data_IF_752639982922
#
_entry.id   IF_752639982922
#
_cell.length_a   1.000
_cell.length_b   1.000
_cell.length_c   1.000
_cell.angle_alpha   90.00
_cell.angle_beta   90.00
_cell.angle_gamma   90.00
#
_symmetry.space_group_name_H-M   'P 1'
#
loop_
_entity.id
_entity.type
_entity.pdbx_description
1 polymer ?
#
# COMPACT_ATOMS: atom_id res chain seq x y z
N UNK A 1 -14.31 -14.42 2.38
CA UNK A 1 -15.09 -13.01 1.50
C UNK A 1 -15.30 -12.20 2.85
N UNK A 2 -14.16 -11.28 2.99
CA UNK A 2 -14.55 -9.97 3.54
C UNK A 2 -13.91 -8.93 3.15
N UNK A 3 -13.67 -8.17 2.28
CA UNK A 3 -13.25 -7.12 1.42
C UNK A 3 -14.15 -7.04 0.81
N UNK A 4 -15.47 -7.15 0.72
CA UNK A 4 -15.98 -6.59 -0.17
C UNK A 4 -16.70 -5.18 -0.29
N UNK A 5 -16.73 -4.32 0.53
CA UNK A 5 -17.04 -2.96 1.22
C UNK A 5 -16.27 -1.80 0.59
N UNK A 6 -14.81 -2.18 0.45
CA UNK A 6 -13.82 -0.86 0.93
C UNK A 6 -13.12 -1.10 -0.16
N UNK A 7 -13.37 -0.43 -1.20
CA UNK A 7 -12.46 0.20 -2.09
C UNK A 7 -11.58 -0.75 -2.78
N UNK A 8 -11.12 -1.28 -3.47
CA UNK A 8 -9.75 -1.83 -4.24
C UNK A 8 -8.63 -1.19 -4.54
N UNK A 9 -7.89 -1.53 -3.44
CA UNK A 9 -6.95 -0.52 -3.38
C UNK A 9 -5.99 -0.23 -4.21
N UNK A 10 -5.66 -0.59 -5.48
CA UNK A 10 -5.62 -0.54 -6.50
C UNK A 10 -6.34 0.67 -7.57
N UNK A 11 -7.82 0.09 -7.70
CA UNK A 11 -8.25 1.44 -8.24
C UNK A 11 -8.19 2.77 -7.37
N UNK A 12 -8.43 2.51 -6.14
CA UNK A 12 -7.90 3.78 -5.61
C UNK A 12 -6.84 4.76 -6.07
N UNK A 13 -5.68 4.07 -5.84
CA UNK A 13 -4.23 4.07 -6.51
C UNK A 13 -4.33 4.78 -7.59
N UNK A 14 -4.83 4.10 -8.61
CA UNK A 14 -5.17 3.79 -10.38
C UNK A 14 -5.78 5.28 -10.11
N UNK A 15 -7.15 5.74 -9.34
CA UNK A 15 -7.77 7.05 -9.38
C UNK A 15 -7.44 8.23 -8.96
N UNK A 16 -5.40 8.19 -8.65
CA UNK A 16 -4.62 9.38 -8.23
C UNK A 16 -4.89 9.37 -6.70
N UNK A 17 -5.38 8.41 -6.06
CA UNK A 17 -4.94 8.85 -4.31
C UNK A 17 -3.66 7.89 -4.35
N UNK A 18 -2.98 9.04 -3.32
CA UNK A 18 -1.81 8.60 -2.87
C UNK A 18 -1.35 7.03 -1.64
N UNK A 19 -0.43 6.21 -2.19
CA UNK A 19 -0.34 4.92 -1.34
C UNK A 19 -0.59 4.82 0.20
N UNK A 20 0.21 6.09 0.80
CA UNK A 20 0.08 6.33 1.96
C UNK A 20 -1.04 6.65 2.70
N UNK A 21 -2.00 7.09 1.88
CA UNK A 21 -3.34 7.61 2.68
C UNK A 21 -4.44 6.64 2.10
N UNK A 22 -4.21 5.85 1.49
CA UNK A 22 -5.08 4.53 1.13
C UNK A 22 -5.04 3.25 2.09
N UNK A 23 -3.41 3.01 1.87
CA UNK A 23 -2.68 2.53 3.48
C UNK A 23 -3.43 2.59 4.62
N UNK A 24 -3.21 3.63 5.03
CA UNK A 24 -3.80 4.19 6.60
C UNK A 24 -4.64 3.57 6.61
N UNK A 25 -5.56 3.88 5.64
CA UNK A 25 -7.32 4.07 5.86
C UNK A 25 -7.98 2.72 6.14
N UNK A 26 -6.69 1.87 5.58
CA UNK A 26 -7.20 0.06 5.97
C UNK A 26 -6.55 -0.07 6.95
N UNK A 27 -5.58 0.58 7.77
CA UNK A 27 -5.06 -0.03 9.18
C UNK A 27 -6.09 0.87 10.23
N UNK A 28 -6.41 1.48 9.75
CA UNK A 28 -7.49 2.51 10.86
C UNK A 28 -8.77 1.74 10.77
N UNK A 29 -9.02 1.50 9.34
CA UNK A 29 -10.46 0.48 9.60
C UNK A 29 -10.41 -0.92 9.72
N UNK A 30 -9.22 -1.33 10.09
CA UNK A 30 -8.98 -2.41 10.61
C UNK A 30 -7.74 -2.55 11.74
N UNK A 31 -8.43 -2.57 13.07
CA UNK A 31 -7.26 -2.66 13.98
C UNK A 31 -6.07 -4.15 14.25
N UNK A 32 -6.56 -5.11 13.71
CA UNK A 32 -6.13 -5.90 13.43
C UNK A 32 -4.82 -6.47 11.97
N UNK A 33 -5.03 -5.75 11.76
CA UNK A 33 -3.82 -5.80 10.49
C UNK A 33 -2.99 -5.04 10.90
N UNK A 34 -1.55 -5.37 11.07
CA UNK A 34 -0.12 -5.14 10.92
C UNK A 34 0.09 -4.61 9.45
N UNK A 35 1.54 -3.86 9.45
CA UNK A 35 2.14 -3.37 8.26
C UNK A 35 2.36 -5.07 7.18
N UNK A 36 2.70 -5.53 7.72
CA UNK A 36 3.29 -6.99 7.45
C UNK A 36 1.70 -7.35 6.70
N UNK A 37 0.80 -7.92 7.23
CA UNK A 37 -0.55 -8.13 6.35
C UNK A 37 -0.83 -6.68 5.56
N UNK A 38 -0.85 -5.42 5.85
CA UNK A 38 -1.00 -4.64 4.78
C UNK A 38 -0.35 -5.07 2.79
N UNK A 39 1.25 -5.29 3.56
CA UNK A 39 2.03 -5.80 2.26
C UNK A 39 1.69 -7.48 1.69
N UNK A 40 1.10 -8.07 2.25
CA UNK A 40 0.97 -9.22 1.70
C UNK A 40 -0.44 -8.66 0.92
N UNK A 41 -1.73 -7.94 1.08
CA UNK A 41 -2.64 -7.82 0.75
C UNK A 41 -2.42 -6.56 -0.49
N UNK A 42 -1.63 -5.74 -0.59
CA UNK A 42 -0.68 -4.46 -1.48
C UNK A 42 -0.33 -6.02 -2.55
N UNK A 43 0.52 -6.73 -2.57
CA UNK A 43 1.27 -7.80 -3.41
C UNK A 43 -0.02 -8.42 -3.85
N UNK A 44 -0.96 -8.96 -3.17
CA UNK A 44 -2.61 -9.98 -3.54
C UNK A 44 -3.17 -8.74 -4.33
N UNK A 45 -3.37 -7.75 -4.68
CA UNK A 45 -4.43 -6.84 -5.37
C UNK A 45 -3.92 -6.54 -6.42
N UNK A 46 -2.27 -5.99 -6.12
CA UNK A 46 -1.54 -5.27 -7.21
C UNK A 46 -0.81 -6.40 -8.25
N UNK A 47 -1.50 -7.60 -9.09
CA UNK A 47 -0.61 -8.46 -9.73
C UNK A 47 0.64 -8.46 -10.25
N UNK A 48 0.83 -7.59 -11.35
CA UNK A 48 2.18 -7.14 -11.58
C UNK A 48 3.08 -6.93 -10.74
N UNK A 49 2.81 -6.15 -9.47
CA UNK A 49 3.99 -5.93 -8.12
C UNK A 49 4.84 -7.31 -8.13
N UNK A 50 5.99 -6.85 -7.92
CA UNK A 50 7.22 -8.16 -7.60
C UNK A 50 7.29 -7.90 -5.51
N UNK A 51 8.07 -8.92 -5.18
CA UNK A 51 7.96 -8.98 -3.34
C UNK A 51 9.09 -7.98 -3.07
N UNK A 52 9.25 -7.18 -4.01
CA UNK A 52 10.35 -6.13 -3.57
C UNK A 52 9.40 -4.94 -2.55
N UNK A 53 8.35 -4.79 -3.35
CA UNK A 53 7.30 -4.01 -2.58
C UNK A 53 7.19 -4.36 -0.82
N UNK A 54 7.25 -5.40 -0.94
CA UNK A 54 7.12 -5.98 0.91
C UNK A 54 8.50 -4.79 1.61
N UNK A 55 9.32 -5.13 1.39
CA UNK A 55 10.27 -4.13 2.01
C UNK A 55 9.86 -2.99 2.04
N UNK A 56 9.68 -1.92 1.04
CA UNK A 56 8.59 -1.05 0.93
C UNK A 56 7.98 -0.53 1.91
N UNK A 57 6.83 -1.57 2.18
CA UNK A 57 5.62 -0.99 2.98
C UNK A 57 6.34 -1.55 4.85
N UNK A 58 6.87 -2.42 4.70
CA UNK A 58 7.85 -2.59 5.92
C UNK A 58 8.56 -1.65 6.59
N UNK A 59 9.15 -0.93 5.82
CA UNK A 59 10.13 0.54 6.30
C UNK A 59 9.28 1.46 6.22
N UNK A 60 7.98 1.86 5.86
CA UNK A 60 7.55 2.79 5.81
C UNK A 60 6.80 2.99 7.37
N UNK A 61 6.84 4.44 8.10
CA UNK A 61 5.85 5.29 9.44
C UNK A 61 4.69 5.26 8.20
N UNK A 62 3.85 4.41 8.87
CA UNK A 62 2.78 4.30 8.91
C UNK A 62 1.82 4.75 10.32
N UNK A 63 0.73 5.03 10.53
CA UNK A 63 -0.26 5.18 11.58
C UNK A 63 -0.28 3.86 12.91
N UNK A 64 0.53 2.48 12.33
CA UNK A 64 0.53 1.89 13.69
C UNK A 64 2.30 1.96 13.69
N UNK A 65 3.22 3.00 12.92
CA UNK A 65 4.75 2.30 13.48
C UNK A 65 5.07 4.15 13.06
N UNK A 66 5.87 4.22 14.06
CA UNK A 66 6.55 5.63 14.23
C UNK A 66 8.13 5.18 13.62
N UNK A 67 8.24 4.47 13.14
CA UNK A 67 9.55 3.91 12.19
C UNK A 67 9.80 3.80 10.85
N UNK A 68 10.50 4.46 9.99
CA UNK A 68 10.62 4.08 8.88
C UNK A 68 10.71 5.42 7.48
N UNK A 69 10.58 4.83 6.94
CA UNK A 69 10.84 6.10 5.67
C UNK A 69 9.00 7.05 6.12
N UNK A 70 8.79 8.69 5.39
CA UNK A 70 7.79 9.45 5.55
C UNK A 70 6.94 8.79 4.66
N UNK A 71 5.56 9.08 4.67
CA UNK A 71 4.35 9.24 3.61
C UNK A 71 5.06 9.71 1.98
N UNK A 72 5.42 10.87 2.38
CA UNK A 72 5.90 11.72 1.01
C UNK A 72 6.73 10.28 0.41
N UNK A 73 7.98 9.83 0.68
CA UNK A 73 8.89 9.25 0.26
C UNK A 73 8.38 7.79 0.34
N UNK A 74 7.31 7.35 1.02
CA UNK A 74 6.87 5.86 0.81
C UNK A 74 5.82 5.96 -1.05
N UNK A 75 4.93 6.90 -0.77
CA UNK A 75 4.28 7.03 -2.00
C UNK A 75 5.26 7.09 -3.61
N UNK A 76 6.49 8.00 -3.25
CA UNK A 76 7.44 8.04 -4.29
C UNK A 76 7.70 6.51 -4.81
N UNK A 77 8.17 5.90 -3.70
CA UNK A 77 8.75 4.88 -3.51
C UNK A 77 7.71 3.79 -4.87
N UNK A 78 6.36 3.34 -3.57
CA UNK A 78 5.51 2.65 -3.85
C UNK A 78 4.80 2.96 -5.39
N UNK A 79 4.46 3.88 -6.12
CA UNK A 79 4.16 4.58 -7.50
C UNK A 79 5.13 4.24 -8.65
N UNK A 80 6.61 4.67 -8.27
CA UNK A 80 7.74 4.17 -8.62
C UNK A 80 7.93 2.65 -9.24
N UNK A 81 7.51 1.86 -7.97
CA UNK A 81 7.59 0.25 -8.37
C UNK A 81 5.96 -0.57 -9.21
N UNK A 82 5.02 0.34 -9.15
CA UNK A 82 3.99 0.22 -9.95
C UNK A 82 3.91 0.74 -11.39
N UNK A 83 4.99 1.94 -11.74
CA UNK A 83 5.07 1.82 -12.95
C UNK A 83 6.03 1.61 -13.82
N UNK A 84 7.19 0.81 -12.53
CA UNK A 84 7.98 -0.74 -13.06
C UNK A 84 7.16 -1.51 -13.98
N UNK A 85 6.84 -1.78 -13.14
CA UNK A 85 5.51 -3.12 -13.12
C UNK A 85 4.47 -3.06 -14.01
N UNK A 86 4.31 -1.89 -14.64
CA UNK A 86 3.15 -1.40 -16.06
C UNK A 86 1.84 -0.77 -15.86
N UNK A 87 1.76 -0.40 -14.59
CA UNK A 87 0.78 0.15 -13.98
C UNK A 87 0.91 1.81 -14.54
N UNK A 88 0.12 2.32 -14.87
CA UNK A 88 -0.34 3.72 -15.24
C UNK A 88 -0.83 4.96 -13.82
N UNK A 89 0.20 5.32 -13.36
CA UNK A 89 0.04 6.31 -11.78
C UNK A 89 0.56 7.04 -11.99
#
# INVERSE_FOLDING_TARGET
MLLSENNDLLVQILGGMLPSVVLNRVLEGNPRLDKYDLANILLGECDLLDSKILSVVWNWKSVRSNRGVSDEVFDEMVLAHMRLAGYRV
#
